data_IF_088798492769
#
_entry.id   IF_088798492769
#
_cell.length_a   1.000
_cell.length_b   1.000
_cell.length_c   1.000
_cell.angle_alpha   90.00
_cell.angle_beta   90.00
_cell.angle_gamma   90.00
#
_symmetry.space_group_name_H-M   'P 1'
#
loop_
_entity.id
_entity.type
_entity.pdbx_description
1 polymer ?
#
# COMPACT_ATOMS: atom_id res chain seq x y z
N UNK A 1 6.50 -17.19 5.68
CA UNK A 1 6.09 -16.46 7.00
C UNK A 1 5.37 -15.59 5.77
N UNK A 2 3.88 -15.05 5.98
CA UNK A 2 2.85 -14.30 5.53
C UNK A 2 3.26 -12.94 5.51
N UNK A 3 3.50 -11.75 4.31
CA UNK A 3 3.78 -10.47 4.32
C UNK A 3 3.23 -9.43 5.11
N UNK A 4 3.08 -8.78 5.62
CA UNK A 4 2.63 -7.30 6.43
C UNK A 4 3.50 -6.39 5.78
N UNK A 5 2.29 -5.26 4.73
CA UNK A 5 2.39 -4.04 4.41
C UNK A 5 1.65 -2.95 5.32
N UNK A 6 2.23 -2.41 5.78
CA UNK A 6 1.53 -0.72 6.83
C UNK A 6 1.83 0.47 5.54
N UNK A 7 0.25 0.87 5.82
CA UNK A 7 0.63 2.10 4.74
C UNK A 7 0.37 3.19 5.66
N UNK A 8 1.32 4.46 5.51
CA UNK A 8 1.32 5.76 5.96
C UNK A 8 1.30 6.71 5.00
N UNK A 9 0.67 7.87 5.73
CA UNK A 9 0.34 9.01 4.97
C UNK A 9 1.66 9.61 5.39
N UNK A 10 2.24 10.25 4.06
CA UNK A 10 3.39 11.17 4.49
C UNK A 10 3.72 12.64 5.16
N UNK A 11 4.01 12.53 6.20
CA UNK A 11 3.91 13.35 7.26
C UNK A 11 5.45 13.08 7.95
N UNK A 12 5.84 14.46 8.68
CA UNK A 12 7.21 14.71 9.24
C UNK A 12 7.64 13.73 10.18
N UNK A 13 6.55 12.92 10.82
CA UNK A 13 6.43 11.88 12.05
C UNK A 13 6.44 10.77 11.54
N UNK A 14 6.47 10.51 9.49
CA UNK A 14 6.23 9.29 8.92
C UNK A 14 7.52 8.06 9.35
N UNK A 15 8.71 8.91 9.54
CA UNK A 15 9.88 8.02 9.76
C UNK A 15 10.10 7.54 11.14
N UNK A 16 9.21 7.95 12.13
CA UNK A 16 9.29 7.11 13.50
C UNK A 16 8.41 6.77 13.82
N UNK A 17 6.91 6.72 12.81
CA UNK A 17 6.05 5.80 12.73
C UNK A 17 6.14 4.47 12.42
N UNK A 18 7.30 4.83 10.67
CA UNK A 18 7.78 3.91 9.98
C UNK A 18 8.72 2.84 10.82
N UNK A 19 9.52 3.28 11.55
CA UNK A 19 10.30 2.37 12.64
C UNK A 19 9.52 1.65 13.49
N UNK A 20 8.43 2.52 14.32
CA UNK A 20 8.01 1.73 15.03
C UNK A 20 7.07 0.46 14.54
N UNK A 21 6.39 0.95 13.51
CA UNK A 21 5.76 -0.03 12.75
C UNK A 21 7.08 -1.66 12.32
N UNK A 22 7.94 -1.55 11.98
CA UNK A 22 8.99 -2.72 11.50
C UNK A 22 9.62 -3.19 12.81
N UNK A 23 9.71 -2.00 13.89
CA UNK A 23 9.91 -3.36 15.17
C UNK A 23 8.97 -3.81 15.53
N UNK A 24 7.80 -3.45 14.82
CA UNK A 24 6.36 -4.48 15.83
C UNK A 24 6.15 -5.32 14.79
N UNK A 25 6.83 -5.80 13.56
CA UNK A 25 6.81 -6.58 12.73
C UNK A 25 6.03 -6.10 11.06
N UNK A 26 5.89 -5.05 11.23
CA UNK A 26 5.95 -4.99 9.47
C UNK A 26 7.00 -5.55 8.50
N UNK A 27 6.95 -6.00 7.42
CA UNK A 27 7.74 -6.22 6.61
C UNK A 27 7.89 -5.56 5.25
N UNK A 28 6.90 -4.45 4.89
CA UNK A 28 7.24 -3.73 3.91
C UNK A 28 6.48 -2.25 4.67
N UNK A 29 6.66 -1.14 4.12
CA UNK A 29 6.12 0.52 4.44
C UNK A 29 5.79 0.80 2.93
N UNK A 30 4.54 1.51 3.06
CA UNK A 30 3.73 1.83 2.09
C UNK A 30 3.91 3.35 2.40
N UNK A 31 3.94 4.46 1.59
CA UNK A 31 3.61 5.66 2.09
C UNK A 31 3.15 6.41 1.02
N UNK A 32 1.49 7.02 1.29
CA UNK A 32 0.80 7.49 0.63
C UNK A 32 1.52 9.30 0.38
N UNK A 33 1.97 9.38 -0.94
CA UNK A 33 1.76 11.10 -1.11
C UNK A 33 0.69 11.67 -0.98
N UNK A 34 0.37 12.73 -0.54
CA UNK A 34 -1.28 13.50 -0.43
C UNK A 34 -1.36 13.93 -2.18
N UNK A 35 -2.71 13.22 -2.08
CA UNK A 35 -3.02 14.29 -3.81
C UNK A 35 -4.47 15.02 -3.14
N UNK A 36 -4.85 16.19 -3.71
CA UNK A 36 -6.41 17.04 -3.86
C UNK A 36 -7.43 16.41 -4.26
N UNK A 37 -7.61 15.14 -5.42
CA UNK A 37 -8.33 14.22 -5.73
C UNK A 37 -8.19 13.13 -5.79
N UNK A 38 -7.99 12.46 -4.53
CA UNK A 38 -7.59 10.61 -4.66
C UNK A 38 -9.18 10.01 -4.82
N UNK A 39 -9.06 9.06 -5.78
CA UNK A 39 -9.96 8.55 -6.30
C UNK A 39 -10.08 6.80 -5.74
N UNK A 40 -8.76 6.51 -5.43
CA UNK A 40 -8.74 5.06 -4.71
C UNK A 40 -8.97 5.17 -3.12
N UNK A 41 -9.22 6.47 -2.68
CA UNK A 41 -8.80 6.41 -1.06
C UNK A 41 -10.00 6.55 -0.35
N UNK A 42 -10.48 6.09 0.78
CA UNK A 42 -11.20 5.69 1.75
C UNK A 42 -11.36 6.96 2.28
N UNK A 43 -12.30 7.16 3.30
CA UNK A 43 -12.39 8.73 4.07
C UNK A 43 -11.50 8.91 4.90
N UNK A 44 -11.05 8.06 5.56
CA UNK A 44 -9.55 8.28 6.56
C UNK A 44 -8.56 8.06 6.08
N UNK A 45 -8.06 7.58 5.04
CA UNK A 45 -6.38 8.30 4.02
C UNK A 45 -7.01 9.70 3.37
N UNK A 46 -8.08 9.93 2.97
CA UNK A 46 -8.31 11.14 2.36
C UNK A 46 -8.65 12.13 3.40
N UNK A 47 -8.94 12.84 4.94
CA UNK A 47 -8.98 13.18 5.78
C UNK A 47 -7.38 13.33 6.13
N UNK A 48 -6.86 12.28 6.36
CA UNK A 48 -5.11 12.67 6.12
C UNK A 48 -4.30 13.18 5.21
N UNK A 49 -4.67 12.56 3.68
CA UNK A 49 -3.96 13.28 2.95
C UNK A 49 -4.23 14.98 3.03
N UNK A 50 -5.58 15.10 3.26
CA UNK A 50 -5.96 17.11 3.60
C UNK A 50 -5.44 17.43 4.45
N UNK A 51 -5.04 16.70 5.55
CA UNK A 51 -3.90 17.32 6.62
C UNK A 51 -2.45 17.55 6.40
N UNK A 52 -2.00 16.94 5.46
CA UNK A 52 -0.77 16.74 5.11
C UNK A 52 -0.89 17.79 3.48
N UNK A 53 -1.19 17.86 2.63
CA UNK A 53 -1.59 19.11 2.22
C UNK A 53 -1.62 20.06 3.23
N UNK A 54 -2.32 20.70 3.98
CA UNK A 54 -2.74 21.77 5.00
C UNK A 54 -1.27 22.09 5.95
N UNK A 55 -0.45 20.61 5.89
CA UNK A 55 0.49 20.91 6.47
C UNK A 55 2.17 20.85 5.54
N UNK A 56 1.52 21.75 4.23
CA UNK A 56 2.69 21.51 2.90
C UNK A 56 3.22 20.50 2.70
N UNK A 57 2.66 19.18 3.33
CA UNK A 57 3.43 18.15 2.25
C UNK A 57 3.23 18.28 0.78
N UNK A 58 4.60 18.58 0.07
CA UNK A 58 4.35 18.50 -1.64
C UNK A 58 5.22 17.25 -2.01
N UNK A 59 5.48 16.71 -2.89
CA UNK A 59 6.24 16.00 -3.97
C UNK A 59 7.51 15.77 -2.70
N UNK A 60 8.01 17.07 -3.39
CA UNK A 60 9.67 17.22 -2.60
C UNK A 60 10.21 16.77 -0.98
N UNK A 61 8.92 17.54 -0.28
CA UNK A 61 9.08 16.98 0.67
C UNK A 61 8.58 16.21 1.39
N UNK A 62 7.72 14.98 0.86
CA UNK A 62 7.71 13.29 0.48
C UNK A 62 8.80 12.74 0.37
N UNK A 63 9.32 13.55 -0.29
CA UNK A 63 11.03 12.40 -1.22
C UNK A 63 11.91 12.32 0.03
N UNK A 64 12.01 13.86 0.89
CA UNK A 64 12.68 13.98 1.95
C UNK A 64 12.09 12.94 3.03
N UNK A 65 11.10 12.82 3.40
CA UNK A 65 10.19 12.07 4.15
C UNK A 65 10.56 10.15 4.33
N UNK A 66 10.63 10.24 2.57
CA UNK A 66 10.96 8.98 2.06
C UNK A 66 12.47 8.17 2.14
N UNK A 67 13.53 9.38 2.13
CA UNK A 67 14.72 9.08 2.13
C UNK A 67 15.12 9.16 3.88
N UNK A 68 14.37 9.91 4.90
CA UNK A 68 14.23 9.61 6.31
C UNK A 68 13.76 8.34 6.53
N UNK A 69 13.10 7.81 6.05
CA UNK A 69 12.47 6.83 6.86
C UNK A 69 13.29 5.64 6.17
N UNK A 70 14.06 5.53 4.59
CA UNK A 70 15.06 4.68 4.35
C UNK A 70 16.31 4.66 5.39
N UNK A 71 16.70 5.58 5.53
CA UNK A 71 17.36 5.46 6.97
C UNK A 71 17.40 5.34 8.46
N UNK A 72 16.17 4.72 8.61
CA UNK A 72 15.72 4.36 9.97
C UNK A 72 15.31 2.80 9.77
N UNK A 73 15.10 2.38 8.61
CA UNK A 73 14.39 1.14 7.95
C UNK A 73 15.10 0.37 7.01
N UNK A 74 15.41 -1.18 7.50
CA UNK A 74 16.14 -1.76 6.01
C UNK A 74 14.72 -2.36 5.20
N UNK A 75 13.18 -2.12 5.87
CA UNK A 75 12.42 -3.23 4.93
C UNK A 75 12.39 -2.59 3.52
N UNK A 76 11.69 -3.34 2.66
CA UNK A 76 11.25 -2.54 1.41
C UNK A 76 9.87 -1.05 1.77
N UNK A 77 10.44 -0.09 0.78
CA UNK A 77 9.50 0.91 1.17
C UNK A 77 8.97 1.42 -0.03
N UNK A 78 7.42 1.60 -0.58
CA UNK A 78 7.10 1.27 -1.81
C UNK A 78 5.90 2.92 -1.83
N UNK A 79 6.43 4.15 -2.07
CA UNK A 79 5.83 5.32 -2.65
C UNK A 79 4.45 5.29 -2.95
N UNK A 80 3.14 5.26 -2.69
CA UNK A 80 1.85 5.21 -3.67
C UNK A 80 1.29 6.94 -3.64
N UNK A 81 1.16 6.85 -5.20
CA UNK A 81 0.76 8.33 -5.62
C UNK A 81 -0.14 8.40 -7.06
N UNK A 82 -0.51 9.31 -7.22
CA UNK A 82 -1.40 9.61 -8.66
C UNK A 82 -0.28 10.09 -9.55
N UNK A 83 -1.09 9.57 -10.75
CA UNK A 83 -0.36 9.79 -12.51
C UNK A 83 -0.79 11.24 -12.56
N UNK A 84 -1.19 12.18 -12.37
CA UNK A 84 -1.31 13.60 -11.87
C UNK A 84 -0.14 14.00 -11.35
N UNK A 85 0.65 13.48 -10.74
CA UNK A 85 1.55 13.56 -9.41
C UNK A 85 2.91 13.33 -10.67
N UNK A 86 2.81 12.31 -11.34
CA UNK A 86 4.22 12.18 -11.87
C UNK A 86 4.18 13.07 -13.27
N UNK A 87 2.53 13.44 -13.58
CA UNK A 87 2.70 14.63 -14.64
C UNK A 87 3.20 15.89 -14.66
N UNK A 88 3.02 16.23 -13.26
CA UNK A 88 3.31 17.55 -12.80
C UNK A 88 4.85 17.25 -12.32
N UNK A 89 4.93 16.51 -11.72
CA UNK A 89 6.88 16.47 -11.35
C UNK A 89 7.70 16.21 -12.84
N UNK A 90 7.20 15.24 -13.53
CA UNK A 90 8.21 14.31 -14.99
C UNK A 90 8.04 12.89 -14.36
N UNK A 91 7.67 12.28 -15.46
CA UNK A 91 7.91 10.78 -14.84
C UNK A 91 9.21 9.82 -15.02
N UNK A 92 10.16 10.21 -15.63
CA UNK A 92 11.30 9.82 -15.34
C UNK A 92 11.82 10.72 -14.09
N UNK A 93 12.03 11.61 -14.02
CA UNK A 93 12.19 12.33 -12.75
C UNK A 93 11.66 11.98 -11.41
N UNK A 94 10.20 11.91 -11.04
CA UNK A 94 9.92 11.26 -10.05
C UNK A 94 10.30 9.87 -9.94
N UNK A 95 10.42 8.80 -10.79
CA UNK A 95 10.87 7.37 -10.39
C UNK A 95 12.35 7.56 -10.20
N UNK A 96 13.09 8.25 -10.62
CA UNK A 96 14.65 8.48 -10.30
C UNK A 96 14.60 8.75 -9.02
N UNK A 97 14.10 9.98 -8.44
CA UNK A 97 14.15 10.73 -7.53
C UNK A 97 13.34 9.34 -6.55
N UNK A 98 12.50 9.26 -6.32
CA UNK A 98 11.43 7.78 -5.68
C UNK A 98 12.96 7.03 -5.21
N UNK A 99 13.16 6.38 -6.29
CA UNK A 99 14.52 5.31 -6.07
C UNK A 99 15.39 5.98 -5.68
N UNK A 100 16.30 7.17 -5.64
CA UNK A 100 17.29 7.79 -5.44
C UNK A 100 17.02 7.72 -3.39
N UNK A 101 15.58 8.29 -2.84
CA UNK A 101 14.75 8.42 -1.92
C UNK A 101 15.01 7.17 -1.07
N UNK A 102 15.40 5.72 -1.76
CA UNK A 102 15.28 4.47 -1.18
C UNK A 102 13.97 3.39 -1.64
N UNK A 103 12.78 3.98 -2.32
CA UNK A 103 11.97 3.82 -2.56
C UNK A 103 11.97 2.02 -3.62
N UNK A 104 11.88 0.81 -3.35
CA UNK A 104 11.57 -0.27 -4.35
C UNK A 104 11.15 -0.68 -4.74
N UNK A 105 9.82 -0.48 -4.76
CA UNK A 105 8.97 -0.01 -6.33
C UNK A 105 8.38 0.83 -6.04
N UNK A 106 6.79 1.00 -6.96
CA UNK A 106 6.06 2.35 -7.10
C UNK A 106 4.46 1.93 -6.61
N UNK A 107 3.65 2.35 -6.46
CA UNK A 107 2.12 2.48 -6.57
C UNK A 107 1.29 3.29 -7.41
N UNK A 108 0.98 3.02 -8.04
CA UNK A 108 0.21 4.11 -9.12
C UNK A 108 -1.10 3.88 -9.61
N UNK A 109 -2.47 4.25 -8.30
CA UNK A 109 -3.53 3.25 -8.54
C UNK A 109 -4.42 4.07 -9.84
N UNK A 110 -4.69 5.18 -10.22
CA UNK A 110 -5.12 5.33 -11.61
C UNK A 110 -4.72 5.18 -12.81
N UNK A 111 -3.51 4.48 -13.05
CA UNK A 111 -2.80 4.42 -14.41
C UNK A 111 -3.15 2.94 -13.85
N UNK A 112 -3.46 3.13 -16.07
CA UNK A 112 -4.09 1.95 -16.20
C UNK A 112 -2.91 0.79 -16.72
N UNK A 113 -3.30 -0.25 -16.49
CA UNK A 113 -1.99 -1.52 -16.61
C UNK A 113 -1.44 -1.71 -17.57
N UNK A 114 -1.54 -1.23 -18.77
CA UNK A 114 -1.18 -1.32 -20.05
C UNK A 114 -0.80 0.49 -20.42
N UNK A 115 -0.56 1.53 -19.78
CA UNK A 115 0.33 2.63 -19.77
C UNK A 115 0.77 2.81 -18.91
N UNK A 116 1.93 3.60 -19.66
CA UNK A 116 3.70 4.04 -19.43
C UNK A 116 4.36 2.44 -18.52
N UNK A 117 4.52 1.82 -19.75
CA UNK A 117 5.22 -0.26 -19.93
C UNK A 117 6.58 -0.15 -18.88
N UNK A 118 7.12 1.33 -19.69
CA UNK A 118 8.51 2.04 -18.77
C UNK A 118 8.62 2.21 -17.38
N UNK A 119 7.21 1.81 -16.90
CA UNK A 119 7.42 2.50 -15.35
C UNK A 119 7.07 1.31 -14.45
N UNK A 120 8.07 0.81 -13.57
CA UNK A 120 8.16 -0.48 -12.92
C UNK A 120 7.70 0.35 -11.31
N UNK A 121 6.05 -1.04 -11.29
CA UNK A 121 5.20 -0.80 -10.25
C UNK A 121 4.38 -1.71 -9.97
N UNK A 122 4.13 -1.76 -8.71
CA UNK A 122 2.92 -2.87 -8.46
C UNK A 122 1.88 -2.93 -8.90
N UNK A 123 1.52 -3.55 -9.64
CA UNK A 123 0.28 -3.52 -10.46
C UNK A 123 -1.24 -3.74 -9.26
N UNK A 124 -2.34 -3.15 -9.70
CA UNK A 124 -3.39 -3.30 -9.22
C UNK A 124 -4.90 -4.45 -9.42
N UNK A 125 -5.44 -5.35 -9.22
CA UNK A 125 -6.09 -6.09 -9.28
C UNK A 125 -7.59 -6.51 -8.94
N UNK A 126 -8.45 -6.14 -9.09
CA UNK A 126 -9.71 -6.15 -8.85
C UNK A 126 -10.64 -7.49 -9.21
N UNK A 127 -12.08 -7.53 -8.77
CA UNK A 127 -12.61 -8.53 -8.92
C UNK A 127 -13.21 -8.25 -9.80
N UNK A 128 -13.14 -7.00 -10.52
CA UNK A 128 -13.73 -6.69 -11.76
C UNK A 128 -13.23 -6.86 -12.95
N UNK A 129 -11.75 -7.29 -12.87
CA UNK A 129 -10.75 -7.41 -13.63
C UNK A 129 -10.97 -8.61 -14.94
N UNK A 130 -10.63 -8.74 -16.00
CA UNK A 130 -11.36 -9.82 -16.45
C UNK A 130 -9.46 -10.60 -16.61
N UNK A 131 -9.37 -11.29 -16.82
CA UNK A 131 -8.56 -12.36 -17.28
C UNK A 131 -7.38 -12.02 -18.34
N UNK A 132 -8.17 -11.15 -19.27
CA UNK A 132 -6.87 -10.68 -20.21
C UNK A 132 -6.29 -9.44 -19.10
N UNK A 133 -6.74 -8.55 -18.68
CA UNK A 133 -5.97 -7.13 -17.91
C UNK A 133 -5.33 -7.95 -16.22
N UNK A 134 -5.80 -9.58 -16.44
CA UNK A 134 -4.96 -10.19 -15.02
C UNK A 134 -3.96 -10.30 -15.40
N UNK A 135 -3.52 -10.67 -16.69
CA UNK A 135 -2.46 -11.34 -17.26
C UNK A 135 -1.41 -10.05 -17.54
N UNK A 136 -2.15 -9.40 -18.16
CA UNK A 136 -1.10 -7.55 -18.35
C UNK A 136 -0.74 -7.51 -17.23
N UNK A 137 -1.48 -7.37 -16.04
CA UNK A 137 -0.84 -7.33 -14.91
C UNK A 137 0.29 -8.01 -14.10
N UNK A 138 -0.33 -9.19 -14.34
CA UNK A 138 1.14 -10.24 -13.84
C UNK A 138 2.60 -10.00 -14.87
N UNK A 139 2.56 -9.68 -16.25
CA UNK A 139 3.75 -9.42 -17.01
C UNK A 139 4.27 -7.97 -16.39
N UNK A 140 3.65 -6.71 -15.82
CA UNK A 140 4.10 -5.94 -15.77
C UNK A 140 3.95 -5.02 -14.14
N UNK A 141 3.82 -6.55 -13.45
CA UNK A 141 4.04 -5.86 -11.95
C UNK A 141 5.27 -6.30 -11.81
N UNK A 142 6.06 -5.18 -10.55
CA UNK A 142 7.49 -5.08 -10.00
C UNK A 142 7.08 -4.81 -8.25
N UNK A 143 7.57 -6.77 -8.09
CA UNK A 143 7.53 -6.96 -6.90
C UNK A 143 6.11 -8.29 -6.72
N UNK A 144 5.24 -7.93 -6.01
CA UNK A 144 4.25 -8.48 -6.16
C UNK A 144 2.32 -7.97 -6.94
N UNK A 145 1.40 -8.73 -6.88
CA UNK A 145 0.30 -8.09 -6.96
C UNK A 145 -0.34 -7.53 -6.33
N UNK A 146 -1.48 -6.69 -6.11
CA UNK A 146 -1.97 -6.10 -5.19
C UNK A 146 -3.63 -6.42 -5.32
N UNK A 147 -4.22 -7.18 -4.75
CA UNK A 147 -5.63 -7.60 -4.61
C UNK A 147 -6.03 -6.82 -3.88
N UNK A 148 -7.43 -5.82 -4.75
CA UNK A 148 -8.63 -5.16 -4.19
C UNK A 148 -9.67 -5.93 -3.81
N UNK A 149 -9.98 -5.91 -2.41
CA UNK A 149 -10.96 -6.74 -2.25
C UNK A 149 -12.20 -6.31 -1.83
N UNK A 150 -12.60 -5.04 -2.05
CA UNK A 150 -13.75 -4.13 -2.30
C UNK A 150 -13.86 -3.11 -3.57
N UNK A 151 -14.93 -3.10 -4.04
CA UNK A 151 -15.24 -2.51 -5.00
C UNK A 151 -15.91 -1.31 -4.22
N UNK A 152 -16.10 -0.39 -3.51
CA UNK A 152 -16.41 0.87 -3.38
C UNK A 152 -15.91 1.46 -1.93
N UNK A 153 -15.50 2.58 -1.83
CA UNK A 153 -15.13 3.01 -0.54
C UNK A 153 -15.06 2.78 0.81
N UNK A 154 -13.77 2.30 1.39
CA UNK A 154 -13.51 1.51 2.61
C UNK A 154 -14.49 1.53 3.56
N UNK A 155 -15.04 0.56 4.39
CA UNK A 155 -15.81 0.72 5.77
C UNK A 155 -15.02 -0.98 6.11
N UNK A 156 -14.88 -0.78 7.56
CA UNK A 156 -14.56 -2.05 8.22
C UNK A 156 -16.14 -3.31 7.89
N UNK A 157 -15.63 -4.54 7.19
CA UNK A 157 -16.99 -5.17 6.22
C UNK A 157 -16.55 -6.89 6.96
N UNK A 158 -17.25 -7.54 8.17
CA UNK A 158 -17.08 -8.72 8.62
C UNK A 158 -16.47 -9.67 7.47
N UNK A 159 -16.75 -9.71 6.11
CA UNK A 159 -16.56 -10.28 5.32
C UNK A 159 -15.30 -10.33 4.34
N UNK A 160 -14.47 -10.73 3.97
CA UNK A 160 -13.28 -10.26 2.85
C UNK A 160 -13.52 -12.02 1.85
N UNK A 161 -13.59 -13.25 2.17
CA UNK A 161 -13.75 -14.26 2.10
C UNK A 161 -14.24 -14.53 0.84
N UNK A 162 -15.80 -13.33 0.19
CA UNK A 162 -16.63 -14.00 -0.63
C UNK A 162 -16.00 -13.20 -1.81
N UNK A 163 -15.44 -12.24 -1.74
CA UNK A 163 -14.42 -11.24 -2.83
C UNK A 163 -13.04 -11.96 -3.35
N UNK A 164 -12.40 -12.12 -2.34
CA UNK A 164 -10.77 -12.08 -2.21
C UNK A 164 -10.71 -13.78 -2.43
N UNK A 165 -11.59 -14.88 -2.22
CA UNK A 165 -11.11 -15.78 -3.02
C UNK A 165 -11.40 -16.24 -4.42
N UNK A 166 -12.39 -15.74 -5.03
CA UNK A 166 -12.15 -15.86 -6.63
C UNK A 166 -11.39 -15.11 -6.76
N UNK A 167 -11.13 -14.27 -6.87
CA UNK A 167 -9.95 -13.00 -7.21
C UNK A 167 -8.85 -13.89 -6.93
N UNK A 168 -8.31 -13.77 -5.72
CA UNK A 168 -7.17 -15.09 -5.74
C UNK A 168 -6.92 -16.43 -6.27
N UNK A 169 -7.68 -17.18 -6.76
CA UNK A 169 -7.74 -18.49 -7.23
C UNK A 169 -7.58 -18.35 -8.36
N UNK A 170 -8.41 -16.99 -9.59
CA UNK A 170 -8.04 -16.49 -11.09
C UNK A 170 -6.83 -15.94 -11.21
N UNK A 171 -6.30 -15.05 -9.89
CA UNK A 171 -4.92 -14.66 -10.53
C UNK A 171 -3.42 -15.93 -10.20
N UNK A 172 -3.73 -16.56 -8.88
CA UNK A 172 -3.16 -17.25 -8.48
C UNK A 172 -3.07 -18.89 -10.08
N UNK A 173 -3.99 -19.12 -10.65
CA UNK A 173 -3.72 -20.08 -11.68
C UNK A 173 -2.82 -19.07 -13.18
N UNK A 174 -2.43 -18.10 -12.88
CA UNK A 174 -2.24 -17.18 -13.82
C UNK A 174 -0.31 -17.16 -13.31
N UNK A 175 0.17 -16.98 -12.50
CA UNK A 175 1.50 -16.55 -11.64
C UNK A 175 1.52 -17.41 -10.23
N UNK A 176 2.88 -17.36 -10.12
CA UNK A 176 3.55 -17.71 -8.70
C UNK A 176 3.98 -16.53 -8.16
N UNK A 177 3.49 -15.25 -8.56
CA UNK A 177 4.22 -14.13 -7.88
C UNK A 177 3.40 -14.07 -6.24
N UNK A 178 4.36 -13.05 -5.39
CA UNK A 178 3.28 -13.10 -4.45
C UNK A 178 1.82 -11.98 -4.70
N UNK A 179 0.79 -12.69 -3.57
CA UNK A 179 -0.16 -12.12 -3.57
C UNK A 179 -0.31 -10.82 -2.73
N UNK A 180 -1.18 -9.76 -2.37
CA UNK A 180 -1.16 -9.51 -1.36
C UNK A 180 -2.73 -8.04 -1.27
N UNK A 181 -3.17 -9.14 -0.38
CA UNK A 181 -4.66 -8.30 -0.07
C UNK A 181 -4.67 -6.93 0.92
N UNK A 182 -4.92 -5.86 0.51
CA UNK A 182 -5.56 -4.36 0.45
C UNK A 182 -7.11 -4.39 0.77
N UNK A 183 -7.69 -3.49 1.26
CA UNK A 183 -8.84 -2.63 1.82
C UNK A 183 -9.66 -4.24 3.06
N UNK A 184 -10.06 -3.61 4.01
CA UNK A 184 -11.06 -4.01 4.86
C UNK A 184 -10.13 -4.92 5.80
N UNK A 185 -8.90 -4.89 6.22
CA UNK A 185 -8.08 -5.90 6.78
C UNK A 185 -7.90 -4.35 8.20
N UNK A 186 -8.58 -4.88 8.97
CA UNK A 186 -8.26 -4.00 10.65
C UNK A 186 -8.44 -4.70 11.69
N UNK A 187 -8.27 -5.90 11.65
CA UNK A 187 -7.76 -7.19 12.82
C UNK A 187 -7.14 -8.13 12.68
N UNK A 188 -5.93 -8.96 13.74
CA UNK A 188 -5.54 -9.74 13.42
C UNK A 188 -6.38 -11.12 13.11
N UNK A 189 -7.82 -11.29 13.45
CA UNK A 189 -8.60 -12.21 12.13
C UNK A 189 -8.95 -12.07 11.16
N UNK A 190 -8.90 -10.46 10.59
CA UNK A 190 -9.16 -10.71 9.11
C UNK A 190 -8.11 -10.61 8.75
N UNK A 191 -6.76 -10.48 9.40
CA UNK A 191 -4.64 -10.76 8.99
C UNK A 191 -5.13 -12.40 8.87
N UNK A 192 -5.37 -13.13 9.35
CA UNK A 192 -5.53 -14.47 9.57
C UNK A 192 -6.44 -15.61 8.81
N UNK A 193 -7.87 -14.34 8.39
CA UNK A 193 -8.49 -15.25 7.33
C UNK A 193 -7.87 -14.94 5.75
N UNK A 194 -7.43 -13.52 5.46
CA UNK A 194 -6.77 -13.31 4.48
C UNK A 194 -5.44 -14.06 4.29
N UNK A 195 -4.81 -14.12 5.11
CA UNK A 195 -3.47 -15.12 4.76
C UNK A 195 -3.78 -16.49 4.47
N UNK A 196 -5.31 -17.34 4.76
CA UNK A 196 -5.43 -18.52 4.01
C UNK A 196 -5.13 -18.15 2.52
N UNK A 197 -5.41 -17.54 2.14
CA UNK A 197 -5.78 -17.13 0.32
C UNK A 197 -4.80 -16.30 -0.22
N UNK A 198 -4.44 -15.67 0.32
CA UNK A 198 -2.99 -14.87 -0.10
C UNK A 198 -1.72 -14.91 0.52
N UNK A 199 -0.48 -14.41 -0.50
CA UNK A 199 0.97 -14.32 1.06
C UNK A 199 0.98 -13.21 1.91
N UNK A 200 0.34 -12.00 1.79
CA UNK A 200 0.16 -11.07 2.28
C UNK A 200 -0.88 -10.24 2.57
N UNK A 201 -1.04 -8.95 3.38
CA UNK A 201 -1.67 -8.18 3.65
C UNK A 201 -1.50 -6.85 3.71
N UNK A 202 -2.14 -5.93 3.24
CA UNK A 202 -1.77 -4.67 3.29
C UNK A 202 -3.18 -3.66 4.17
N UNK A 203 -2.73 -3.05 5.44
CA UNK A 203 -3.23 -2.13 5.90
C UNK A 203 -3.27 -0.77 5.94
N UNK A 204 -4.22 -0.33 5.62
CA UNK A 204 -4.04 0.87 5.29
C UNK A 204 -4.95 2.09 6.05
N UNK A 205 -6.31 2.13 6.12
CA UNK A 205 -7.26 3.01 6.86
C UNK A 205 -6.90 3.02 8.73
N UNK A 206 -6.94 1.52 8.73
CA UNK A 206 -6.80 1.60 9.87
C UNK A 206 -4.60 1.94 10.83
N UNK A 207 -4.07 1.87 9.93
CA UNK A 207 -2.96 1.99 10.83
C UNK A 207 -2.89 3.72 10.36
N UNK A 208 -3.33 3.97 9.44
CA UNK A 208 -3.60 5.48 9.18
C UNK A 208 -4.49 6.25 10.40
N UNK A 209 -5.42 5.85 10.96
CA UNK A 209 -6.19 5.70 12.10
C UNK A 209 -5.02 5.40 13.54
N UNK A 210 -4.49 4.69 13.55
CA UNK A 210 -3.52 4.19 14.73
C UNK A 210 -2.18 5.38 15.11
N UNK A 211 -2.19 5.47 13.49
CA UNK A 211 -0.88 6.45 13.51
C UNK A 211 -1.26 8.25 14.04
N UNK A 212 -2.56 8.15 14.10
CA UNK A 212 -2.78 9.51 14.47
C UNK A 212 -2.55 9.61 16.29
N UNK A 213 -2.68 8.54 16.96
CA UNK A 213 -2.57 8.40 18.07
C UNK A 213 -0.87 8.00 18.54
N UNK A 214 0.08 7.94 17.44
CA UNK A 214 1.47 8.09 17.76
C UNK A 214 1.52 6.39 17.73
N UNK A 215 3.26 6.17 17.71
CA UNK A 215 4.14 5.30 17.55
C UNK A 215 3.60 3.92 18.25
N UNK A 216 3.16 4.17 19.91
CA UNK A 216 2.69 2.87 20.94
C UNK A 216 1.49 2.77 19.81
N UNK A 217 0.42 3.25 19.72
CA UNK A 217 -0.95 2.95 18.91
C UNK A 217 -0.65 1.89 17.84
N UNK A 218 0.21 2.42 17.14
CA UNK A 218 0.55 1.72 15.58
C UNK A 218 1.36 0.79 16.03
N UNK A 219 2.45 0.64 16.48
CA UNK A 219 2.76 -0.80 17.36
C UNK A 219 2.08 -1.62 17.69
N UNK A 220 1.54 -1.23 18.41
CA UNK A 220 0.20 -2.30 19.47
C UNK A 220 -0.51 -2.89 18.44
N UNK A 221 -1.08 -1.91 17.38
CA UNK A 221 -2.13 -2.66 15.82
C UNK A 221 -0.94 -3.61 15.21
N UNK A 222 -0.07 -3.18 14.67
CA UNK A 222 0.74 -4.28 13.92
C UNK A 222 1.27 -5.26 14.32
N UNK A 223 1.55 -5.03 15.75
CA UNK A 223 1.63 -6.69 16.42
C UNK A 223 0.46 -7.29 16.53
N UNK A 224 -0.61 -6.89 16.83
CA UNK A 224 -2.07 -7.83 16.64
C UNK A 224 -2.26 -8.19 15.66
N UNK A 225 -1.72 -7.51 14.16
CA UNK A 225 -2.03 -8.11 12.88
C UNK A 225 -0.95 -9.25 12.48
N UNK A 226 0.20 -8.87 12.67
CA UNK A 226 1.48 -10.01 13.27
C UNK A 226 1.15 -11.33 13.79
N UNK A 227 0.90 -11.00 14.75
CA UNK A 227 -0.21 -12.38 16.01
C UNK A 227 -0.76 -13.04 14.95
N UNK A 228 -2.07 -12.09 14.44
CA UNK A 228 -2.74 -12.43 13.05
C UNK A 228 -2.24 -13.47 12.06
N UNK A 229 -1.56 -13.48 11.30
CA UNK A 229 -0.81 -13.72 10.04
C UNK A 229 -0.38 -14.82 10.18
N UNK A 230 0.35 -14.88 11.98
CA UNK A 230 1.34 -16.29 12.03
C UNK A 230 0.77 -17.29 12.73
N UNK A 231 -0.47 -17.15 13.19
CA UNK A 231 -1.25 -17.55 13.89
C UNK A 231 -1.91 -19.35 12.49
#
# INVERSE_FOLDING_TARGET
MKTLVVYLMAMPDTPELAQAAVEAGADVIEIGFPFSDPLADGPLIRRAGERALAASMRTARCLEVLAETRSRVDVPIVPMTYASIFEAYGWAELERDARQAGATSLIVPDLPVDARADLKRVQLVAPTSTDERLRLAVDATDGWLYLVTVTGTTGARANLAPTLAPLAARTRALTDLPLYAGFGISTGEHARAAAELVDGVVVGSRAVEAAEHGTAELAALVSELREGLDA
#
